data_IF_692205967717
#
_entry.id   IF_692205967717
#
_cell.length_a   1.000
_cell.length_b   1.000
_cell.length_c   1.000
_cell.angle_alpha   90.00
_cell.angle_beta   90.00
_cell.angle_gamma   90.00
#
_symmetry.space_group_name_H-M   'P 1'
#
loop_
_entity.id
_entity.type
_entity.pdbx_description
1 polymer ?
#
# COMPACT_ATOMS: atom_id res chain seq x y z
N UNK A 1 12.99 28.38 6.12
CA UNK A 1 11.85 27.21 6.42
C UNK A 1 12.36 26.91 7.37
N UNK A 2 11.72 27.50 8.75
CA UNK A 2 12.13 26.63 10.19
C UNK A 2 11.40 25.43 10.62
N UNK A 3 12.80 24.62 10.15
CA UNK A 3 12.59 22.89 10.76
C UNK A 3 12.12 22.89 12.27
N UNK A 4 10.83 22.63 12.29
CA UNK A 4 10.19 22.81 14.00
C UNK A 4 11.01 21.56 14.51
N UNK A 5 12.08 21.56 15.08
CA UNK A 5 12.12 20.25 16.35
C UNK A 5 11.68 19.42 17.19
N UNK A 6 11.07 18.42 16.67
CA UNK A 6 10.06 17.72 17.30
C UNK A 6 10.95 17.37 18.92
N UNK A 7 10.43 17.22 19.73
CA UNK A 7 10.71 16.02 21.18
C UNK A 7 10.62 14.78 20.31
N UNK A 8 11.16 13.40 21.08
CA UNK A 8 10.56 12.35 20.79
C UNK A 8 8.79 12.05 21.26
N UNK A 9 8.90 12.97 22.79
CA UNK A 9 7.21 12.57 23.01
C UNK A 9 6.62 13.21 22.61
N UNK A 10 6.47 14.72 21.93
CA UNK A 10 5.74 15.04 20.98
C UNK A 10 5.62 14.34 19.57
N UNK A 11 6.48 13.72 19.41
CA UNK A 11 6.52 12.94 18.26
C UNK A 11 5.32 11.99 18.58
N UNK A 12 5.44 11.02 19.20
CA UNK A 12 5.22 9.77 19.93
C UNK A 12 3.47 10.22 19.97
N UNK A 13 3.44 11.53 20.37
CA UNK A 13 1.83 11.91 20.96
C UNK A 13 0.96 12.52 19.34
N UNK A 14 1.76 12.96 18.52
CA UNK A 14 1.35 13.47 17.09
C UNK A 14 0.80 11.52 16.25
N UNK A 15 1.75 10.67 16.49
CA UNK A 15 1.56 9.61 16.15
C UNK A 15 0.37 8.77 16.22
N UNK A 16 0.21 8.67 17.51
CA UNK A 16 -0.68 8.35 18.23
C UNK A 16 -1.96 9.14 18.29
N UNK A 17 -2.31 10.10 18.64
CA UNK A 17 -3.32 10.66 18.23
C UNK A 17 -4.22 10.25 17.20
N UNK A 18 -5.89 10.02 17.07
CA UNK A 18 -6.42 9.13 16.31
C UNK A 18 -6.00 7.81 15.78
N UNK A 19 -4.96 6.86 16.39
CA UNK A 19 -4.58 5.96 16.11
C UNK A 19 -5.31 4.93 17.20
N UNK A 20 -6.15 3.48 16.84
CA UNK A 20 -6.56 2.82 17.67
C UNK A 20 -5.14 1.47 18.64
N UNK A 21 -4.25 1.05 17.96
CA UNK A 21 -3.33 0.19 18.12
C UNK A 21 -1.80 1.05 17.59
N UNK A 22 -0.99 0.52 17.70
CA UNK A 22 0.14 0.73 17.04
C UNK A 22 1.06 -0.76 17.46
N UNK A 23 1.77 -1.53 16.75
CA UNK A 23 2.64 -2.63 16.16
C UNK A 23 3.60 -2.83 15.57
N UNK A 24 4.49 -2.33 16.73
CA UNK A 24 4.73 -2.52 18.50
C UNK A 24 5.55 -1.19 18.64
N UNK A 25 5.03 -0.58 19.92
CA UNK A 25 5.28 0.42 19.65
C UNK A 25 6.61 0.75 20.38
N UNK A 26 7.57 0.07 21.22
CA UNK A 26 8.93 -0.09 21.18
C UNK A 26 9.38 -0.27 20.00
N UNK A 27 9.46 -0.47 19.03
CA UNK A 27 9.57 -0.81 18.05
C UNK A 27 9.76 0.69 16.90
N UNK A 28 8.77 1.55 17.46
CA UNK A 28 8.16 2.53 16.87
C UNK A 28 9.75 3.55 17.39
N UNK A 29 9.50 3.69 18.59
CA UNK A 29 10.36 4.43 19.70
C UNK A 29 11.99 4.18 19.00
N UNK A 30 12.08 2.66 19.17
CA UNK A 30 13.54 2.70 18.47
C UNK A 30 13.89 3.13 17.13
N UNK A 31 13.37 3.06 15.92
CA UNK A 31 13.27 3.89 14.71
C UNK A 31 13.03 5.81 14.92
N UNK A 32 12.72 6.16 15.87
CA UNK A 32 12.14 7.40 16.03
C UNK A 32 14.14 7.86 16.60
N UNK A 33 14.16 7.30 17.59
CA UNK A 33 15.42 7.45 18.32
C UNK A 33 16.42 7.45 17.25
N UNK A 34 16.49 6.87 15.97
CA UNK A 34 17.51 6.80 15.32
C UNK A 34 17.75 8.61 14.23
N UNK A 35 17.09 9.40 14.94
CA UNK A 35 17.15 10.26 14.51
C UNK A 35 17.03 10.64 13.06
N UNK A 36 16.57 9.81 12.10
CA UNK A 36 16.80 10.07 10.39
C UNK A 36 15.46 9.90 10.31
N UNK A 37 15.41 10.60 9.00
CA UNK A 37 13.79 10.47 8.33
C UNK A 37 13.15 8.90 8.07
N UNK A 38 12.37 8.55 8.59
CA UNK A 38 11.82 7.14 8.60
C UNK A 38 10.85 7.18 7.18
N UNK A 39 11.18 6.25 6.08
CA UNK A 39 9.95 5.75 5.34
C UNK A 39 8.81 5.55 5.45
N UNK A 40 7.51 6.19 5.44
CA UNK A 40 6.41 5.68 5.83
C UNK A 40 5.41 5.38 4.19
N UNK A 41 4.81 4.22 4.32
CA UNK A 41 3.98 3.81 3.31
C UNK A 41 3.11 3.51 3.34
N UNK A 42 2.43 3.70 2.70
CA UNK A 42 0.45 3.02 2.67
C UNK A 42 0.00 2.82 1.46
N UNK A 43 -1.09 1.88 0.97
CA UNK A 43 -1.20 1.31 0.19
C UNK A 43 -2.86 1.96 -0.19
N UNK A 44 -3.03 2.20 -1.46
CA UNK A 44 -4.83 2.51 -1.72
C UNK A 44 -5.00 1.84 -2.88
N UNK A 45 -5.70 0.63 -3.29
CA UNK A 45 -6.17 0.21 -4.68
C UNK A 45 -7.02 0.93 -4.65
N UNK A 46 -6.93 1.50 -6.28
CA UNK A 46 -7.37 2.39 -7.39
C UNK A 46 -9.19 2.07 -7.55
N UNK A 47 -9.88 1.52 -6.93
CA UNK A 47 -10.95 0.69 -7.82
C UNK A 47 -12.46 1.46 -7.46
N UNK A 48 -11.81 3.00 -7.48
CA UNK A 48 -12.98 3.58 -7.89
C UNK A 48 -12.67 4.99 -8.26
N UNK A 49 -13.02 5.51 -9.05
CA UNK A 49 -12.73 7.07 -9.91
C UNK A 49 -11.75 8.24 -8.95
N UNK A 50 -12.63 8.25 -7.53
CA UNK A 50 -12.00 9.51 -6.72
C UNK A 50 -11.94 8.72 -5.31
N UNK A 51 -11.28 9.47 -4.40
CA UNK A 51 -10.89 8.99 -2.83
C UNK A 51 -12.26 9.56 -2.54
N UNK A 52 -12.46 9.38 -1.13
CA UNK A 52 -13.46 9.52 -0.69
C UNK A 52 -13.34 9.50 1.01
N UNK A 53 -14.61 10.04 1.69
CA UNK A 53 -13.52 10.87 2.88
C UNK A 53 -13.25 9.92 4.21
N UNK A 54 -13.39 8.71 4.04
CA UNK A 54 -12.63 7.65 4.65
C UNK A 54 -10.93 7.60 4.26
N UNK A 55 -11.03 7.70 2.96
CA UNK A 55 -9.42 7.57 2.84
C UNK A 55 -8.49 8.53 3.42
N UNK A 56 -9.51 10.22 3.38
CA UNK A 56 -8.33 11.25 4.41
C UNK A 56 -7.62 10.97 6.22
N UNK A 57 -8.62 9.94 6.76
CA UNK A 57 -8.31 9.66 7.86
C UNK A 57 -6.92 9.32 7.82
N UNK A 58 -6.63 8.09 6.68
CA UNK A 58 -5.17 7.48 6.65
C UNK A 58 -3.90 8.61 6.08
N UNK A 59 -4.92 9.42 4.73
CA UNK A 59 -4.00 10.55 4.37
C UNK A 59 -3.88 11.55 5.58
N UNK A 60 -4.23 11.51 6.50
CA UNK A 60 -4.04 12.99 7.36
C UNK A 60 -2.79 12.11 8.55
N UNK A 61 -2.93 11.05 8.64
CA UNK A 61 -2.01 10.68 9.08
C UNK A 61 -0.83 10.28 8.79
N UNK A 62 -0.42 10.18 7.52
CA UNK A 62 0.77 10.27 6.48
C UNK A 62 1.33 12.10 6.96
N UNK A 63 0.59 12.87 6.24
CA UNK A 63 0.54 13.98 6.63
C UNK A 63 1.21 14.43 7.82
N UNK A 64 0.70 13.79 9.26
CA UNK A 64 1.02 14.01 10.66
C UNK A 64 2.89 13.50 10.55
N UNK A 65 2.94 12.10 10.15
CA UNK A 65 4.32 11.60 9.39
C UNK A 65 5.16 13.01 8.82
N UNK A 66 4.43 13.21 7.71
CA UNK A 66 5.61 14.21 6.65
C UNK A 66 5.62 15.52 7.18
N UNK A 67 4.60 15.93 8.28
CA UNK A 67 5.38 17.07 9.61
C UNK A 67 5.96 17.34 10.11
N UNK A 68 6.34 16.21 10.39
CA UNK A 68 7.74 15.74 11.62
C UNK A 68 9.06 15.49 10.83
N UNK A 69 9.12 15.54 9.47
CA UNK A 69 9.75 15.49 8.65
C UNK A 69 10.48 13.96 7.74
N UNK A 70 9.21 13.12 7.90
CA UNK A 70 9.65 11.53 7.45
C UNK A 70 8.89 11.80 6.32
N UNK A 71 9.60 10.38 4.46
CA UNK A 71 9.62 10.72 3.74
C UNK A 71 8.06 9.77 3.54
N UNK A 72 7.04 10.33 2.79
CA UNK A 72 5.90 9.42 2.29
C UNK A 72 5.72 8.43 1.07
N UNK A 73 5.61 7.25 1.33
CA UNK A 73 5.29 6.47 0.29
C UNK A 73 3.98 6.14 0.08
N UNK A 74 3.66 6.51 -0.88
CA UNK A 74 1.92 6.47 -1.08
C UNK A 74 1.91 5.26 -2.84
N UNK A 75 1.62 4.21 -2.09
CA UNK A 75 1.91 3.36 -2.85
C UNK A 75 0.04 3.27 -3.70
N UNK A 76 0.22 3.23 -4.87
CA UNK A 76 -1.25 3.01 -5.52
C UNK A 76 -1.06 1.05 -5.84
N UNK A 77 -2.01 0.39 -5.64
CA UNK A 77 -1.92 -0.83 -5.69
C UNK A 77 -2.60 -1.17 -7.47
N UNK A 78 -1.75 -1.12 -8.39
CA UNK A 78 -2.52 -1.27 -9.80
C UNK A 78 -2.65 -2.29 -10.49
N UNK A 79 -1.72 -3.01 -9.63
CA UNK A 79 -1.41 -4.81 -9.65
C UNK A 79 -2.76 -5.50 -8.85
N UNK A 80 -2.42 -5.01 -7.62
CA UNK A 80 -3.82 -5.72 -6.92
C UNK A 80 -5.13 -5.56 -7.24
N UNK A 81 -5.50 -4.15 -7.84
CA UNK A 81 -6.76 -3.99 -8.14
C UNK A 81 -7.16 -4.78 -9.31
N UNK A 82 -6.47 -5.33 -10.37
CA UNK A 82 -7.02 -6.80 -11.16
C UNK A 82 -7.44 -7.80 -10.91
N UNK A 83 -6.64 -8.14 -9.18
CA UNK A 83 -6.77 -9.25 -8.78
C UNK A 83 -8.24 -9.58 -8.62
N UNK A 84 -8.89 -8.27 -7.64
CA UNK A 84 -10.31 -8.15 -6.77
C UNK A 84 -10.28 -8.25 -5.12
N UNK A 85 -10.85 -8.24 -4.97
CA UNK A 85 -10.93 -8.69 -3.18
C UNK A 85 -11.24 -10.01 -3.01
N UNK A 86 -10.20 -11.14 -2.68
CA UNK A 86 -10.76 -12.30 -2.61
C UNK A 86 -11.80 -12.82 -0.78
N UNK A 87 -11.59 -11.75 -0.61
CA UNK A 87 -12.76 -12.04 0.96
C UNK A 87 -14.35 -12.04 0.48
N UNK A 88 -14.80 -11.70 -0.92
CA UNK A 88 -15.85 -12.30 -1.54
C UNK A 88 -16.70 -11.64 -0.86
N UNK A 89 -16.77 -10.47 -0.55
CA UNK A 89 -18.02 -9.73 0.18
C UNK A 89 -18.23 -8.44 -0.83
N UNK A 90 -17.94 -8.78 -2.17
CA UNK A 90 -18.09 -7.17 -3.66
C UNK A 90 -18.47 -8.41 -4.42
N UNK A 91 -18.98 -9.44 -4.13
CA UNK A 91 -18.96 -10.81 -5.39
C UNK A 91 -20.02 -9.84 -6.90
N UNK A 92 -19.79 -8.78 -6.86
CA UNK A 92 -20.80 -7.79 -8.23
C UNK A 92 -19.83 -7.15 -8.75
N UNK A 93 -18.74 -6.75 -8.67
CA UNK A 93 -17.95 -5.32 -9.16
C UNK A 93 -17.35 -6.50 -10.23
N UNK A 94 -17.39 -6.16 -11.45
CA UNK A 94 -16.67 -6.37 -12.79
C UNK A 94 -15.12 -5.64 -12.52
N UNK A 95 -14.19 -6.58 -13.02
CA UNK A 95 -12.43 -6.24 -12.97
C UNK A 95 -12.39 -5.17 -13.74
N UNK A 96 -11.52 -4.43 -13.11
CA UNK A 96 -11.40 -2.69 -13.55
C UNK A 96 -10.46 -3.08 -15.07
N UNK A 97 -10.69 -2.55 -16.05
CA UNK A 97 -9.69 -2.81 -17.00
C UNK A 97 -8.59 -1.89 -16.74
N UNK A 98 -6.88 -2.17 -17.54
CA UNK A 98 -5.88 -1.26 -17.23
C UNK A 98 -6.15 0.13 -17.33
N UNK A 99 -6.68 0.35 -17.96
CA UNK A 99 -6.81 1.79 -18.68
C UNK A 99 -7.13 2.97 -17.34
N UNK A 100 -8.65 1.81 -17.06
CA UNK A 100 -9.84 2.28 -15.59
C UNK A 100 -8.29 2.56 -14.77
N UNK A 101 -7.98 1.45 -14.48
CA UNK A 101 -6.98 1.50 -13.49
C UNK A 101 -5.63 2.21 -13.49
N UNK A 102 -5.65 3.31 -14.38
CA UNK A 102 -4.21 4.60 -14.77
C UNK A 102 -5.09 5.37 -14.64
N UNK A 103 -6.33 5.81 -15.20
CA UNK A 103 -6.94 6.78 -14.98
C UNK A 103 -7.62 6.86 -13.55
N UNK A 104 -7.91 5.88 -12.83
CA UNK A 104 -8.21 5.95 -11.41
C UNK A 104 -6.47 6.20 -9.99
N UNK A 105 -5.85 6.02 -10.77
CA UNK A 105 -4.27 5.71 -10.10
C UNK A 105 -3.97 7.40 -10.17
N UNK A 106 -3.66 7.66 -11.67
CA UNK A 106 -3.69 9.84 -11.68
C UNK A 106 -4.72 10.07 -11.01
N UNK A 107 -6.01 10.07 -11.11
CA UNK A 107 -6.83 10.93 -9.83
C UNK A 107 -6.43 11.03 -8.58
N UNK A 108 -6.03 9.68 -8.12
CA UNK A 108 -5.72 9.55 -6.41
C UNK A 108 -4.42 10.14 -6.80
N UNK A 109 -3.63 10.18 -7.32
CA UNK A 109 -1.98 11.26 -7.40
C UNK A 109 -2.42 12.14 -6.67
N UNK A 110 -3.31 12.82 -7.92
CA UNK A 110 -3.95 14.30 -7.92
C UNK A 110 -3.96 14.97 -6.65
N UNK A 111 -5.41 14.39 -6.14
CA UNK A 111 -6.28 14.24 -5.23
C UNK A 111 -5.11 14.15 -3.80
N UNK A 112 -4.31 13.48 -3.40
CA UNK A 112 -3.80 13.33 -2.03
C UNK A 112 -2.78 13.70 -2.12
N UNK A 113 -1.96 14.93 -3.25
CA UNK A 113 -1.75 16.36 -3.22
C UNK A 113 -1.87 17.41 -2.59
N UNK A 114 -3.82 17.22 -2.79
CA UNK A 114 -4.21 18.43 -1.88
C UNK A 114 -4.04 18.48 -0.39
N UNK A 115 -3.66 17.77 0.16
CA UNK A 115 -3.43 17.05 1.56
C UNK A 115 -2.14 17.09 2.00
N UNK A 116 -1.26 16.07 0.80
CA UNK A 116 0.23 15.97 1.65
C UNK A 116 0.75 16.75 0.31
N UNK A 117 2.23 17.45 0.92
CA UNK A 117 3.45 18.17 0.06
C UNK A 117 3.87 17.22 -1.35
N UNK A 118 4.04 17.15 -2.07
CA UNK A 118 4.54 17.00 -2.94
C UNK A 118 6.12 16.78 -3.31
N UNK A 119 6.80 17.54 -2.68
CA UNK A 119 8.22 17.52 -2.92
C UNK A 119 8.59 16.03 -1.90
N UNK A 120 7.61 15.99 -0.90
CA UNK A 120 7.93 14.91 0.64
C UNK A 120 7.19 13.80 0.14
N UNK A 121 6.49 13.62 -0.77
CA UNK A 121 5.47 11.95 -1.32
C UNK A 121 6.08 11.48 -2.43
N UNK A 122 6.40 10.06 -2.37
CA UNK A 122 6.71 9.58 -3.61
C UNK A 122 6.03 8.45 -4.03
N UNK A 123 5.06 9.00 -4.58
CA UNK A 123 3.98 7.92 -5.73
C UNK A 123 4.55 6.70 -6.40
N UNK A 124 4.20 5.59 -5.52
CA UNK A 124 4.90 3.74 -6.56
C UNK A 124 3.53 3.17 -6.63
N UNK A 125 4.10 2.31 -7.57
CA UNK A 125 3.07 1.57 -8.08
C UNK A 125 3.62 -0.06 -7.78
N UNK A 126 2.75 -0.89 -7.14
CA UNK A 126 3.36 -2.51 -7.01
C UNK A 126 3.45 -2.77 -7.72
N UNK A 127 2.84 -2.77 -9.33
CA UNK A 127 3.35 -2.72 -10.74
C UNK A 127 4.48 -3.48 -11.00
N UNK A 128 5.50 -2.57 -10.36
CA UNK A 128 6.54 -2.32 -10.61
C UNK A 128 7.51 -3.56 -10.24
N UNK A 129 7.14 -3.73 -9.07
CA UNK A 129 7.52 -5.26 -8.78
C UNK A 129 7.19 -6.84 -9.09
N UNK A 130 5.80 -6.79 -8.95
CA UNK A 130 4.92 -7.93 -9.54
C UNK A 130 4.95 -8.15 -10.60
N UNK A 131 5.53 -7.49 -12.17
CA UNK A 131 6.25 -7.49 -13.21
C UNK A 131 6.84 -8.82 -13.16
N UNK A 132 7.69 -8.92 -12.46
CA UNK A 132 9.13 -10.02 -12.64
C UNK A 132 8.92 -11.13 -11.39
N UNK A 133 7.66 -10.96 -10.58
CA UNK A 133 7.61 -11.91 -10.27
C UNK A 133 6.59 -13.26 -10.41
N UNK A 134 7.65 -14.42 -11.44
CA UNK A 134 6.89 -15.18 -11.20
C UNK A 134 6.29 -16.20 -9.99
N UNK A 135 5.45 -16.27 -9.82
CA UNK A 135 4.79 -17.33 -8.38
C UNK A 135 5.63 -18.62 -8.87
N UNK A 136 5.86 -19.41 -7.81
CA UNK A 136 6.17 -20.55 -7.61
C UNK A 136 4.73 -21.02 -7.41
N UNK A 137 4.15 -21.57 -8.72
CA UNK A 137 3.09 -22.03 -7.88
C UNK A 137 1.45 -21.82 -8.24
N UNK A 138 2.22 -20.28 -8.85
CA UNK A 138 0.29 -20.20 -9.47
C UNK A 138 -0.24 -21.06 -11.15
N UNK A 139 -1.15 -21.78 -11.08
CA UNK A 139 -1.86 -22.90 -11.58
C UNK A 139 -1.75 -21.51 -12.97
N UNK A 140 -0.92 -21.33 -13.84
CA UNK A 140 -1.20 -20.74 -15.16
C UNK A 140 -1.75 -21.73 -16.07
N UNK A 141 -3.11 -21.04 -16.13
CA UNK A 141 -3.66 -22.24 -17.29
C UNK A 141 -3.57 -21.60 -18.51
N UNK A 142 -2.06 -22.48 -19.10
CA UNK A 142 -1.65 -22.25 -20.55
C UNK A 142 -2.85 -23.00 -21.20
N UNK A 143 -3.32 -21.72 -22.49
CA UNK A 143 -4.05 -22.45 -23.27
C UNK A 143 -3.42 -23.35 -24.02
N UNK A 144 -3.58 -25.23 -24.00
CA UNK A 144 -3.58 -25.80 -24.59
C UNK A 144 -2.23 -27.47 -24.55
N UNK A 145 -2.49 -27.21 -23.26
CA UNK A 145 -1.15 -28.33 -22.46
C UNK A 145 -2.07 -29.12 -21.73
N UNK A 146 -2.40 -30.27 -22.37
CA UNK A 146 -3.03 -31.90 -22.02
C UNK A 146 -1.81 -32.46 -21.10
N UNK A 147 -2.42 -32.29 -19.28
CA UNK A 147 -1.66 -32.86 -18.41
C UNK A 147 -1.07 -34.33 -18.75
N UNK A 148 -0.15 -34.66 -19.42
CA UNK A 148 0.26 -36.16 -19.63
C UNK A 148 0.48 -36.79 -17.77
N UNK A 149 -0.87 -37.82 -17.52
CA UNK A 149 -0.15 -38.61 -16.34
C UNK A 149 0.82 -39.24 -16.47
N UNK A 150 1.62 -39.51 -15.35
CA UNK A 150 2.35 -40.54 -15.11
C UNK A 150 4.04 -39.24 -14.68
N UNK A 151 4.07 -39.62 -13.27
CA UNK A 151 5.09 -39.57 -11.95
C UNK A 151 4.74 -38.99 -10.56
N UNK A 152 5.06 -39.60 -9.62
CA UNK A 152 4.81 -39.55 -8.33
C UNK A 152 4.92 -38.98 -7.35
N UNK A 153 3.30 -38.64 -7.19
CA UNK A 153 2.91 -37.79 -5.91
C UNK A 153 3.38 -38.78 -4.57
N UNK A 154 4.25 -38.08 -3.79
CA UNK A 154 4.69 -38.97 -2.32
C UNK A 154 3.72 -38.46 -1.67
N UNK A 155 2.64 -39.55 -1.40
CA UNK A 155 2.06 -40.05 -0.21
C UNK A 155 2.46 -39.96 1.22
N UNK A 156 1.82 -38.85 1.57
CA UNK A 156 2.33 -38.35 3.55
C UNK A 156 1.86 -39.86 4.49
N UNK A 157 2.86 -40.04 4.86
CA UNK A 157 1.99 -41.64 5.84
C UNK A 157 2.01 -40.50 7.20
N UNK A 158 0.95 -41.52 7.61
CA UNK A 158 0.97 -41.41 9.21
C UNK A 158 0.66 -40.34 9.81
#
# INVERSE_FOLDING_TARGET
MTTQTYTLEEQLALIQRGTQEILSEDDLVKKLKLNRPLRIKAGFDPTAPDLHLGHTVLINKLKHFQDLGHEIYFLIGDYTAKIGDPSGKNSTRPPLTDEQIKVNAQTYAEQVFKILDKEKTKIVFNSEWFKDMSAPGGRGRHPGGRCRAGAGCPRRAG
#
